data_IF_569225692729
#
_entry.id   IF_569225692729
#
_cell.length_a   1.000
_cell.length_b   1.000
_cell.length_c   1.000
_cell.angle_alpha   90.00
_cell.angle_beta   90.00
_cell.angle_gamma   90.00
#
_symmetry.space_group_name_H-M   'P 1'
#
loop_
_entity.id
_entity.type
_entity.pdbx_description
1 polymer ?
#
# COMPACT_ATOMS: atom_id res chain seq x y z
N UNK A 1 14.66 21.03 -54.41
CA UNK A 1 15.11 21.18 -52.75
C UNK A 1 13.43 21.00 -52.29
N UNK A 2 12.77 21.46 -52.65
CA UNK A 2 11.27 21.19 -52.00
C UNK A 2 10.60 19.78 -51.96
N UNK A 3 10.79 19.00 -53.01
CA UNK A 3 10.51 17.59 -53.04
C UNK A 3 11.25 16.81 -51.87
N UNK A 4 12.68 16.97 -51.72
CA UNK A 4 13.79 16.11 -51.03
C UNK A 4 13.42 16.70 -49.54
N UNK A 5 13.11 18.12 -49.33
CA UNK A 5 12.52 18.06 -47.69
C UNK A 5 11.07 17.84 -47.55
N UNK A 6 10.44 17.84 -48.24
CA UNK A 6 8.64 16.95 -48.08
C UNK A 6 9.61 15.43 -48.24
N UNK A 7 10.25 14.40 -48.38
CA UNK A 7 10.88 13.33 -48.52
C UNK A 7 11.20 13.16 -47.14
N UNK A 8 11.83 14.06 -46.67
CA UNK A 8 12.87 13.93 -45.58
C UNK A 8 11.80 14.07 -44.10
N UNK A 9 10.97 15.03 -44.41
CA UNK A 9 9.63 15.52 -43.49
C UNK A 9 9.01 13.75 -43.22
N UNK A 10 8.74 13.20 -44.30
CA UNK A 10 8.20 11.93 -44.84
C UNK A 10 8.45 11.13 -43.58
N UNK A 11 9.61 11.04 -43.99
CA UNK A 11 10.48 9.67 -43.15
C UNK A 11 10.53 9.55 -41.91
N UNK A 12 10.80 11.11 -41.52
CA UNK A 12 10.96 11.76 -40.07
C UNK A 12 10.05 11.05 -39.59
N UNK A 13 8.41 11.49 -39.75
CA UNK A 13 7.54 11.08 -39.06
C UNK A 13 6.96 9.11 -39.30
N UNK A 14 7.66 9.03 -40.41
CA UNK A 14 7.47 7.70 -40.36
C UNK A 14 8.16 6.90 -38.99
N UNK A 15 9.56 7.18 -39.28
CA UNK A 15 10.35 7.22 -38.54
C UNK A 15 9.63 7.62 -36.29
N UNK A 16 9.44 8.16 -36.39
CA UNK A 16 8.41 9.07 -35.29
C UNK A 16 7.71 7.85 -34.68
N UNK A 17 6.95 7.82 -35.77
CA UNK A 17 5.34 7.08 -35.22
C UNK A 17 6.06 5.66 -35.38
N UNK A 18 7.13 5.03 -35.67
CA UNK A 18 7.39 3.62 -35.50
C UNK A 18 8.20 3.70 -33.77
N UNK A 19 8.89 4.35 -33.78
CA UNK A 19 9.60 4.70 -32.53
C UNK A 19 8.59 4.50 -31.21
N UNK A 20 7.21 5.28 -31.38
CA UNK A 20 5.99 5.51 -30.49
C UNK A 20 5.19 4.37 -30.28
N UNK A 21 5.46 3.67 -31.73
CA UNK A 21 4.85 2.34 -31.62
C UNK A 21 5.71 0.92 -30.86
N UNK A 22 6.80 1.40 -31.07
CA UNK A 22 7.91 0.28 -30.09
C UNK A 22 7.58 0.49 -29.06
N UNK A 23 7.60 1.62 -28.40
CA UNK A 23 7.11 2.00 -26.86
C UNK A 23 6.13 1.68 -26.26
N UNK A 24 4.67 1.68 -27.22
CA UNK A 24 3.56 1.27 -26.41
C UNK A 24 3.51 -0.47 -26.55
N UNK A 25 4.53 -1.36 -27.36
CA UNK A 25 4.79 -2.75 -27.43
C UNK A 25 5.63 -2.80 -26.34
N UNK A 26 6.70 -2.36 -25.58
CA UNK A 26 7.18 -2.28 -24.75
C UNK A 26 6.37 -2.03 -23.24
N UNK A 27 5.98 -1.18 -23.25
CA UNK A 27 4.77 -1.08 -21.98
C UNK A 27 3.91 -1.84 -22.09
N UNK A 28 3.46 -2.31 -22.92
CA UNK A 28 2.28 -3.14 -22.88
C UNK A 28 2.89 -4.80 -22.51
N UNK A 29 4.41 -5.25 -23.19
CA UNK A 29 4.66 -6.66 -23.00
C UNK A 29 5.16 -6.49 -21.37
N UNK A 30 5.73 -5.43 -20.98
CA UNK A 30 5.77 -5.09 -19.45
C UNK A 30 4.87 -5.08 -18.75
N UNK A 31 3.58 -5.02 -18.75
CA UNK A 31 2.06 -4.72 -17.91
C UNK A 31 1.57 -6.45 -17.90
N UNK A 32 1.91 -7.11 -19.32
CA UNK A 32 1.72 -7.91 -19.69
C UNK A 32 2.68 -9.25 -18.63
N UNK A 33 3.43 -9.07 -18.22
CA UNK A 33 4.71 -10.20 -17.75
C UNK A 33 4.43 -9.48 -16.13
N UNK A 34 4.28 -8.47 -15.89
CA UNK A 34 3.56 -7.90 -14.40
C UNK A 34 2.88 -8.78 -13.70
N UNK A 35 1.78 -8.97 -14.67
CA UNK A 35 0.47 -9.53 -14.49
C UNK A 35 0.63 -10.93 -14.26
N UNK A 36 1.68 -11.62 -15.04
CA UNK A 36 1.68 -13.03 -14.97
C UNK A 36 2.80 -13.41 -13.75
N UNK A 37 3.84 -12.46 -13.40
CA UNK A 37 4.68 -12.52 -12.38
C UNK A 37 3.30 -12.45 -10.85
N UNK A 38 2.33 -11.38 -10.97
CA UNK A 38 1.52 -11.39 -10.34
C UNK A 38 0.54 -12.94 -9.86
N UNK A 39 0.09 -13.24 -10.70
CA UNK A 39 -0.43 -14.57 -10.96
C UNK A 39 0.26 -15.85 -10.69
N UNK A 40 1.17 -15.98 -10.87
CA UNK A 40 2.42 -16.90 -10.71
C UNK A 40 3.00 -16.81 -9.04
N UNK A 41 2.73 -15.72 -8.45
CA UNK A 41 3.04 -15.59 -7.18
C UNK A 41 2.30 -15.97 -5.84
N UNK A 42 1.32 -15.36 -6.89
CA UNK A 42 -0.26 -15.89 -6.11
C UNK A 42 -0.70 -17.40 -5.87
N UNK A 43 -0.49 -17.95 -6.79
CA UNK A 43 -0.62 -19.64 -7.40
C UNK A 43 0.02 -20.64 -6.48
N UNK A 44 1.99 -19.91 -7.16
CA UNK A 44 2.76 -20.81 -6.08
C UNK A 44 2.81 -20.67 -4.61
N UNK A 45 3.58 -19.15 -4.65
CA UNK A 45 3.81 -18.99 -3.14
C UNK A 45 2.86 -19.16 -2.17
N UNK A 46 1.53 -18.10 -2.59
CA UNK A 46 0.63 -18.22 -1.52
C UNK A 46 -0.29 -18.94 -1.11
N UNK A 47 -0.53 -20.23 -2.11
CA UNK A 47 -1.01 -21.56 -1.91
C UNK A 47 0.11 -22.47 -0.81
N UNK A 48 1.35 -22.70 -0.68
CA UNK A 48 2.87 -22.61 0.02
C UNK A 48 2.42 -22.42 1.16
N UNK A 49 2.68 -20.71 1.45
CA UNK A 49 2.44 -20.17 2.64
C UNK A 49 1.04 -20.36 3.52
N UNK A 50 -0.26 -20.32 2.76
CA UNK A 50 -1.44 -20.51 3.39
C UNK A 50 -1.56 -22.08 4.04
N UNK A 51 -0.82 -23.01 3.35
CA UNK A 51 -0.28 -24.35 3.99
C UNK A 51 0.27 -24.53 5.45
N UNK A 52 1.41 -23.88 5.45
CA UNK A 52 2.69 -23.60 6.30
C UNK A 52 1.63 -23.00 7.30
N UNK A 53 0.80 -21.81 7.12
CA UNK A 53 0.29 -20.96 8.04
C UNK A 53 -0.69 -22.21 9.02
N UNK A 54 -1.84 -22.53 7.95
CA UNK A 54 -2.67 -23.94 8.51
C UNK A 54 -1.63 -25.04 9.14
N UNK A 55 -0.67 -25.49 8.56
CA UNK A 55 -0.48 -26.49 9.54
C UNK A 55 0.34 -26.03 10.98
N UNK A 56 0.80 -24.72 10.91
CA UNK A 56 0.87 -24.17 12.50
C UNK A 56 -0.08 -24.26 13.26
N UNK A 57 -0.83 -23.52 12.96
CA UNK A 57 -2.11 -23.71 13.52
C UNK A 57 -2.83 -24.63 14.23
N UNK A 58 -2.69 -25.44 12.70
CA UNK A 58 -3.34 -27.32 13.92
C UNK A 58 -2.61 -27.49 14.49
N UNK A 59 -0.91 -27.44 14.42
CA UNK A 59 0.05 -27.83 15.72
C UNK A 59 -0.13 -27.02 16.85
N UNK A 60 -0.56 -25.65 17.00
CA UNK A 60 -0.65 -24.61 17.93
C UNK A 60 -1.99 -25.63 18.54
N UNK A 61 -3.03 -26.01 18.13
CA UNK A 61 -4.53 -26.21 18.73
C UNK A 61 -4.28 -27.93 19.11
N UNK A 62 -3.47 -28.36 18.66
CA UNK A 62 -3.15 -29.77 19.03
C UNK A 62 -2.23 -29.99 20.60
N UNK A 63 -1.36 -28.81 20.70
CA UNK A 63 -0.22 -28.28 22.11
C UNK A 63 -1.25 -27.46 22.96
N UNK A 64 -1.91 -27.54 23.33
CA UNK A 64 -2.68 -26.43 24.05
C UNK A 64 -1.59 -26.55 25.56
N UNK A 65 -1.95 -27.63 25.81
CA UNK A 65 -1.27 -28.09 27.23
C UNK A 65 0.31 -28.11 26.95
N UNK A 66 1.12 -28.19 26.19
CA UNK A 66 2.04 -28.13 25.96
C UNK A 66 2.71 -27.35 24.88
N UNK A 67 2.64 -25.53 24.90
CA UNK A 67 2.81 -24.54 24.03
C UNK A 67 4.31 -25.18 23.27
N UNK A 68 4.57 -25.52 22.03
CA UNK A 68 5.85 -24.90 21.42
C UNK A 68 6.33 -23.58 20.83
N UNK A 69 7.14 -22.73 21.57
CA UNK A 69 7.18 -21.35 21.42
C UNK A 69 7.84 -21.43 19.83
N UNK A 70 8.41 -22.22 19.47
CA UNK A 70 9.23 -22.50 17.89
C UNK A 70 7.91 -22.61 16.86
N UNK A 71 6.63 -23.38 17.23
CA UNK A 71 5.32 -23.34 16.07
C UNK A 71 4.88 -21.85 16.12
N UNK A 72 4.60 -21.02 17.14
CA UNK A 72 4.05 -19.47 16.89
C UNK A 72 4.83 -18.86 16.09
N UNK A 73 6.11 -18.85 16.52
CA UNK A 73 7.31 -18.11 15.66
C UNK A 73 6.73 -18.46 14.20
N UNK A 74 6.51 -19.56 13.50
CA UNK A 74 6.58 -19.88 12.38
C UNK A 74 5.23 -19.95 11.81
N UNK A 75 4.35 -19.98 12.49
CA UNK A 75 2.82 -19.22 12.20
C UNK A 75 2.68 -17.62 11.94
N UNK A 76 3.77 -16.97 13.11
CA UNK A 76 3.70 -15.45 12.72
C UNK A 76 4.44 -15.34 11.65
N UNK A 77 5.98 -15.54 11.41
CA UNK A 77 6.72 -16.00 10.10
C UNK A 77 5.65 -16.01 8.90
N UNK A 78 5.02 -17.24 8.89
CA UNK A 78 4.13 -17.61 7.67
C UNK A 78 3.33 -16.76 7.20
N UNK A 79 2.37 -15.75 8.49
CA UNK A 79 1.44 -15.09 8.18
C UNK A 79 2.15 -14.12 8.12
N UNK A 80 3.29 -13.45 8.28
CA UNK A 80 3.61 -12.18 7.94
C UNK A 80 4.27 -12.17 6.57
N UNK A 81 4.85 -13.49 5.84
CA UNK A 81 4.96 -13.50 4.25
C UNK A 81 4.35 -13.26 3.65
N UNK A 82 2.64 -14.07 4.29
CA UNK A 82 1.70 -14.11 3.38
C UNK A 82 1.15 -12.39 2.77
N UNK A 83 1.25 -11.80 4.05
CA UNK A 83 0.77 -10.39 4.09
C UNK A 83 1.56 -9.78 3.11
N UNK A 84 2.97 -9.75 2.87
CA UNK A 84 4.06 -9.32 2.54
C UNK A 84 4.01 -9.50 1.02
N UNK A 85 3.50 -10.80 0.67
CA UNK A 85 3.37 -11.20 -0.52
C UNK A 85 1.79 -10.57 -1.70
N UNK A 86 1.04 -10.68 -0.49
CA UNK A 86 -0.39 -9.85 -0.80
C UNK A 86 -0.01 -8.88 -1.27
N UNK A 87 0.75 -8.03 -0.43
CA UNK A 87 0.39 -6.47 -0.99
C UNK A 87 1.85 -6.35 -2.05
N UNK A 88 2.35 -6.91 -2.53
CA UNK A 88 3.28 -7.41 -3.33
C UNK A 88 2.58 -7.43 -4.60
N UNK A 89 1.88 -8.49 -4.45
CA UNK A 89 0.61 -8.81 -5.97
C UNK A 89 -0.01 -8.17 -6.22
N UNK A 90 -0.62 -7.34 -5.17
CA UNK A 90 -1.84 -5.98 -5.25
C UNK A 90 -1.23 -4.86 -5.64
N UNK A 91 -0.02 -4.62 -5.46
CA UNK A 91 0.77 -3.48 -6.14
C UNK A 91 0.79 -4.02 -7.60
N UNK A 92 1.34 -5.13 -8.14
CA UNK A 92 1.66 -5.54 -9.42
C UNK A 92 0.60 -5.43 -10.55
N UNK A 93 -0.50 -5.98 -9.83
CA UNK A 93 -2.22 -5.98 -10.83
C UNK A 93 -2.59 -4.67 -11.28
N UNK A 94 -2.32 -4.27 -12.61
CA UNK A 94 -2.81 -2.97 -13.31
C UNK A 94 -4.46 -3.15 -12.54
N UNK A 95 -5.19 -4.12 -12.69
CA UNK A 95 -6.79 -4.07 -12.56
C UNK A 95 -7.16 -3.41 -11.22
N UNK A 96 -6.37 -2.80 -10.53
CA UNK A 96 -6.10 -2.56 -9.26
C UNK A 96 -5.66 -0.81 -9.52
N UNK A 97 -5.55 0.07 -10.67
CA UNK A 97 -5.13 0.92 -10.54
C UNK A 97 -5.94 2.11 -10.68
N UNK A 98 -6.80 2.49 -9.78
CA UNK A 98 -7.48 3.42 -9.02
C UNK A 98 -7.75 3.96 -7.86
N UNK A 99 -7.86 5.20 -8.00
CA UNK A 99 -7.98 5.96 -6.21
C UNK A 99 -9.17 4.94 -5.47
N UNK A 100 -9.91 4.74 -6.37
CA UNK A 100 -11.13 3.74 -5.60
C UNK A 100 -10.89 2.56 -5.13
N UNK A 101 -10.41 1.51 -5.75
CA UNK A 101 -9.80 0.52 -5.12
C UNK A 101 -8.50 0.43 -4.58
N UNK A 102 -7.29 1.42 -4.32
CA UNK A 102 -6.49 1.89 -3.31
C UNK A 102 -7.45 1.94 -2.20
N UNK A 103 -8.24 2.91 -2.07
CA UNK A 103 -8.59 3.17 -0.78
C UNK A 103 -9.82 2.00 -0.35
N UNK A 104 -10.41 0.63 -0.95
CA UNK A 104 -11.47 0.15 -0.87
C UNK A 104 -10.46 -1.18 -0.11
N UNK A 105 -9.34 -1.16 -1.04
CA UNK A 105 -7.84 -2.18 -0.01
C UNK A 105 -7.66 -2.11 1.46
N UNK A 106 -7.38 -0.64 1.26
CA UNK A 106 -7.03 0.32 2.70
C UNK A 106 -8.39 0.30 3.95
N UNK A 107 -9.10 -0.03 3.46
CA UNK A 107 -10.77 0.35 3.89
C UNK A 107 -10.99 -1.47 4.76
N UNK A 108 -10.33 -2.93 3.61
CA UNK A 108 -11.17 -3.78 4.27
C UNK A 108 -9.66 -4.29 4.96
N UNK A 109 -8.69 -4.26 4.54
CA UNK A 109 -7.53 -4.11 5.54
C UNK A 109 -7.39 -3.59 6.86
N UNK A 110 -7.75 -2.51 6.98
CA UNK A 110 -8.02 -1.72 8.66
C UNK A 110 -8.79 -2.44 8.87
N UNK A 111 -10.14 -2.45 8.85
CA UNK A 111 -11.25 -3.32 9.46
C UNK A 111 -10.74 -4.68 9.63
N UNK A 112 -10.30 -5.29 9.40
CA UNK A 112 -9.77 -6.81 9.42
C UNK A 112 -8.75 -6.93 10.24
N UNK A 113 -7.37 -5.53 10.35
CA UNK A 113 -6.52 -5.59 11.02
C UNK A 113 -7.20 -5.18 12.54
N UNK A 114 -8.26 -4.73 13.02
CA UNK A 114 -8.54 -4.19 14.21
C UNK A 114 -9.69 -4.95 14.52
N UNK A 115 -10.22 -6.25 13.95
CA UNK A 115 -11.57 -6.95 14.74
C UNK A 115 -12.09 -7.59 15.56
N UNK A 116 -10.74 -8.13 16.06
CA UNK A 116 -10.51 -8.70 17.57
C UNK A 116 -9.50 -8.13 18.35
N UNK A 117 -9.16 -6.72 18.10
CA UNK A 117 -8.00 -6.14 18.92
C UNK A 117 -8.70 -5.25 20.07
N UNK A 118 -10.40 -5.27 19.83
CA UNK A 118 -11.02 -4.23 20.93
C UNK A 118 -10.69 -2.79 20.84
N UNK A 119 -10.00 -2.39 19.31
CA UNK A 119 -9.98 -0.87 19.00
C UNK A 119 -10.48 -0.84 18.01
N UNK A 120 -12.35 0.55 18.05
CA UNK A 120 -12.86 0.82 17.43
C UNK A 120 -12.27 1.28 16.11
N UNK A 121 -12.61 0.78 14.66
CA UNK A 121 -11.86 1.29 13.69
C UNK A 121 -13.29 1.85 12.78
N UNK A 122 -13.28 3.54 13.17
CA UNK A 122 -13.81 4.51 12.07
C UNK A 122 -13.23 4.84 10.62
N UNK A 123 -14.20 4.71 9.27
CA UNK A 123 -13.74 5.11 8.04
C UNK A 123 -14.61 5.93 7.41
N UNK A 124 -14.29 7.04 7.42
CA UNK A 124 -14.67 7.97 7.01
C UNK A 124 -14.23 8.55 5.35
N UNK A 125 -14.93 8.03 4.05
CA UNK A 125 -14.69 8.31 2.96
C UNK A 125 -15.52 8.57 1.78
N UNK A 126 -15.57 9.64 1.56
CA UNK A 126 -16.78 10.50 -0.15
C UNK A 126 -17.02 9.32 -0.52
N UNK A 127 -18.98 9.45 -0.49
CA UNK A 127 -19.27 8.17 -1.14
C UNK A 127 -18.42 8.27 -3.08
N UNK A 128 -18.49 9.18 -3.38
CA UNK A 128 -17.71 9.63 -4.49
C UNK A 128 -16.34 9.71 -4.66
N UNK A 129 -15.46 9.13 -4.59
CA UNK A 129 -13.88 9.33 -5.34
C UNK A 129 -13.63 9.83 -6.70
N UNK A 130 -13.29 10.92 -7.19
CA UNK A 130 -12.58 11.19 -8.40
C UNK A 130 -11.79 9.60 -9.04
N UNK A 131 -12.39 9.86 -10.36
CA UNK A 131 -11.66 8.89 -11.39
C UNK A 131 -9.99 9.23 -11.44
N UNK A 132 -9.26 9.00 -10.64
CA UNK A 132 -7.95 9.27 -10.29
C UNK A 132 -7.05 7.95 -10.81
N UNK A 133 -6.16 7.60 -11.71
CA UNK A 133 -5.23 6.26 -12.05
C UNK A 133 -3.94 6.79 -10.65
N UNK A 134 -3.94 5.48 -9.80
CA UNK A 134 -3.22 5.52 -9.17
C UNK A 134 -2.07 4.11 -9.58
N UNK A 135 -0.73 4.34 -9.87
CA UNK A 135 -0.15 3.50 -10.18
C UNK A 135 0.86 2.73 -9.39
N UNK A 136 0.68 1.14 -9.85
CA UNK A 136 1.33 0.26 -8.41
C UNK A 136 2.08 0.92 -7.66
N UNK A 137 3.52 1.62 -7.92
CA UNK A 137 4.53 2.52 -7.09
C UNK A 137 3.52 2.79 -5.79
N UNK A 138 2.85 3.72 -6.06
CA UNK A 138 2.20 5.04 -5.46
C UNK A 138 0.75 4.20 -4.40
N UNK A 139 0.03 2.93 -4.85
CA UNK A 139 -0.82 2.21 -3.91
C UNK A 139 0.23 1.33 -3.28
N UNK A 140 1.66 0.74 -3.53
CA UNK A 140 2.33 -0.02 -2.75
C UNK A 140 2.54 1.04 -1.52
N UNK A 141 3.26 2.13 -1.88
CA UNK A 141 4.35 2.95 -0.99
C UNK A 141 3.17 3.48 -0.36
N UNK A 142 1.35 4.13 -0.47
CA UNK A 142 0.36 4.27 0.90
C UNK A 142 0.23 3.13 1.50
N UNK A 143 -0.05 2.41 0.67
CA UNK A 143 -0.28 1.38 1.70
C UNK A 143 0.31 0.80 2.68
N UNK A 144 1.96 0.31 2.48
CA UNK A 144 2.97 0.30 3.28
C UNK A 144 2.74 1.44 4.35
N UNK A 145 3.18 2.79 4.36
CA UNK A 145 2.58 3.31 5.29
C UNK A 145 1.10 3.38 6.31
N UNK A 146 0.13 2.97 5.23
CA UNK A 146 -1.02 2.81 6.58
C UNK A 146 -1.00 1.60 7.28
N UNK A 147 0.03 0.90 6.80
CA UNK A 147 -0.12 -0.67 7.56
C UNK A 147 0.72 -0.43 8.98
N UNK A 148 1.74 0.10 8.19
CA UNK A 148 2.90 0.92 9.31
C UNK A 148 2.04 1.77 10.99
N UNK A 149 1.45 2.56 9.71
CA UNK A 149 0.43 3.39 11.16
C UNK A 149 -0.09 2.87 11.96
N UNK A 150 -0.93 1.68 11.31
CA UNK A 150 -1.82 0.81 11.94
C UNK A 150 -1.25 -0.11 13.01
N UNK A 151 0.02 -0.84 12.87
CA UNK A 151 0.31 -1.09 13.56
C UNK A 151 1.52 -0.44 14.65
N UNK A 152 1.38 0.33 14.15
CA UNK A 152 2.43 1.57 15.59
C UNK A 152 1.31 1.66 16.42
N UNK A 153 0.15 1.95 16.50
CA UNK A 153 -1.36 2.23 16.77
C UNK A 153 -1.54 0.50 17.73
N UNK A 154 -1.40 -0.07 17.08
CA UNK A 154 -2.16 -1.54 18.08
C UNK A 154 -0.73 -1.73 18.80
N UNK A 155 0.60 -1.49 18.77
CA UNK A 155 1.40 -1.85 19.55
C UNK A 155 1.85 -0.78 20.89
N UNK A 156 1.38 0.53 20.56
CA UNK A 156 2.39 1.43 20.79
C UNK A 156 1.55 2.41 21.57
N UNK A 157 -0.11 2.68 20.98
CA UNK A 157 -1.19 4.28 21.38
C UNK A 157 -1.55 3.67 22.58
N UNK A 158 -1.46 2.51 22.82
CA UNK A 158 -2.78 2.05 23.71
C UNK A 158 -3.87 3.14 23.84
N UNK A 159 -4.33 3.07 21.75
CA UNK A 159 -5.94 3.70 21.49
C UNK A 159 -6.68 2.83 22.00
N UNK A 160 -7.83 3.14 22.01
CA UNK A 160 -9.42 2.37 21.94
C UNK A 160 -10.06 2.91 20.69
N UNK A 161 -9.57 3.74 19.74
CA UNK A 161 -10.30 3.97 19.15
C UNK A 161 -9.06 4.76 17.62
N UNK A 162 -9.41 4.47 16.41
CA UNK A 162 -8.77 4.94 15.48
C UNK A 162 -9.93 5.45 14.05
N UNK A 163 -9.61 6.46 13.84
CA UNK A 163 -10.12 6.72 12.31
C UNK A 163 -8.90 6.89 10.73
N UNK A 164 -9.98 6.27 10.25
CA UNK A 164 -9.01 6.53 8.93
C UNK A 164 -10.11 7.87 7.99
N UNK A 165 -9.69 8.89 7.26
CA UNK A 165 -10.57 10.23 6.91
C UNK A 165 -9.50 10.35 5.67
N UNK A 166 -10.56 10.31 4.41
CA UNK A 166 -10.01 10.59 3.46
C UNK A 166 -10.99 11.99 3.17
N UNK A 167 -10.39 12.77 2.64
CA UNK A 167 -10.79 14.48 2.30
C UNK A 167 -10.00 14.62 0.85
N UNK A 168 -11.06 15.58 -0.30
CA UNK A 168 -10.85 15.98 -1.07
C UNK A 168 -10.82 17.70 -0.28
N UNK A 169 -9.08 17.80 -0.56
CA UNK A 169 -9.06 19.39 -0.29
C UNK A 169 -8.91 20.22 -1.38
N UNK A 170 -8.73 21.61 -2.06
CA UNK A 170 -8.64 22.12 -3.16
C UNK A 170 -7.39 22.29 -3.98
N UNK A 171 -6.35 21.72 -3.48
CA UNK A 171 -5.25 21.80 -4.50
C UNK A 171 -4.65 19.79 -4.42
N UNK A 172 -5.55 19.32 -3.77
CA UNK A 172 -5.51 17.22 -3.68
C UNK A 172 -6.19 16.42 -2.96
N UNK A 173 -5.54 15.63 -2.69
CA UNK A 173 -6.18 14.79 -2.09
C UNK A 173 -5.49 14.68 -0.53
N UNK A 174 -6.44 14.39 0.86
CA UNK A 174 -5.36 14.12 2.07
C UNK A 174 -6.33 13.01 2.81
N UNK A 175 -4.94 11.49 3.32
CA UNK A 175 -5.75 10.71 3.66
C UNK A 175 -5.21 11.49 5.18
N UNK A 176 -5.98 11.12 6.41
CA UNK A 176 -5.72 10.87 7.85
C UNK A 176 -5.96 10.21 8.57
N UNK A 177 -4.62 9.61 9.49
CA UNK A 177 -4.97 8.24 9.98
C UNK A 177 -4.65 9.09 11.72
N UNK A 178 -5.85 8.87 12.35
CA UNK A 178 -5.73 9.56 13.80
C UNK A 178 -5.88 7.93 14.59
N UNK A 179 -5.24 8.20 15.93
CA UNK A 179 -5.93 7.24 17.39
C UNK A 179 -6.45 8.28 18.18
N UNK A 180 -6.48 7.97 19.23
CA UNK A 180 -6.64 8.89 20.52
C UNK A 180 -6.17 8.43 21.65
N UNK A 181 -4.62 7.59 21.24
CA UNK A 181 -4.08 7.18 22.30
C UNK A 181 -2.99 7.88 22.82
N UNK A 182 -1.94 7.35 23.35
CA UNK A 182 -0.89 8.36 24.01
C UNK A 182 -0.24 9.31 23.70
N UNK A 183 -0.36 8.73 22.23
CA UNK A 183 0.63 9.78 20.96
C UNK A 183 2.10 9.38 21.14
N UNK A 184 2.59 10.34 20.26
CA UNK A 184 4.59 10.16 20.05
C UNK A 184 5.03 10.97 20.84
N UNK A 185 6.17 10.22 21.05
CA UNK A 185 7.36 11.41 22.62
C UNK A 185 8.45 11.21 21.09
N UNK A 186 8.14 12.55 20.66
CA UNK A 186 8.91 13.46 19.36
C UNK A 186 10.65 13.27 19.98
N UNK A 187 10.72 13.20 21.26
CA UNK A 187 12.32 13.43 21.91
C UNK A 187 12.86 11.72 21.91
N UNK A 188 12.08 10.84 21.88
CA UNK A 188 12.62 9.14 22.03
C UNK A 188 12.35 8.98 20.48
N UNK A 189 11.88 9.66 19.18
CA UNK A 189 12.16 9.24 17.63
C UNK A 189 12.71 7.66 17.39
N UNK A 190 14.01 8.25 18.12
CA UNK A 190 15.33 7.40 18.19
C UNK A 190 15.21 5.66 18.49
N UNK A 191 13.97 5.66 19.52
CA UNK A 191 14.00 4.69 20.24
C UNK A 191 12.99 3.73 19.67
N UNK A 192 11.90 4.38 18.54
CA UNK A 192 10.87 3.61 17.38
C UNK A 192 11.46 3.15 16.71
N UNK A 193 12.36 2.84 16.44
CA UNK A 193 12.97 1.42 15.21
C UNK A 193 13.32 2.95 13.95
N UNK A 194 13.02 2.05 12.53
CA UNK A 194 13.36 2.49 11.39
C UNK A 194 11.73 3.36 10.81
N UNK A 195 10.62 2.69 11.35
CA UNK A 195 9.09 3.07 11.04
C UNK A 195 9.18 4.46 10.20
N UNK A 196 9.23 5.07 11.05
CA UNK A 196 8.58 6.76 11.08
C UNK A 196 9.68 7.05 9.85
N UNK A 197 10.79 6.73 10.15
CA UNK A 197 12.00 7.22 8.98
C UNK A 197 11.25 6.71 7.37
N UNK A 198 11.12 5.03 7.63
CA UNK A 198 10.67 4.46 6.56
C UNK A 198 9.76 5.10 5.51
N UNK A 199 8.61 5.64 6.33
CA UNK A 199 7.05 5.92 6.15
C UNK A 199 7.53 7.31 5.45
N UNK A 200 8.16 8.66 6.00
CA UNK A 200 8.73 9.59 5.61
C UNK A 200 9.20 9.68 3.88
N UNK A 201 10.45 8.15 4.07
CA UNK A 201 11.07 8.41 3.01
C UNK A 201 10.24 7.31 1.58
N UNK A 202 9.40 6.69 2.20
CA UNK A 202 8.36 5.92 0.66
C UNK A 202 7.30 7.29 0.37
N UNK A 203 6.93 8.52 1.37
CA UNK A 203 5.93 9.28 0.74
C UNK A 203 6.69 10.24 -0.07
N UNK A 204 8.02 10.83 0.36
CA UNK A 204 9.10 11.55 0.08
C UNK A 204 9.49 10.76 -1.97
N UNK A 205 9.39 9.65 -2.09
CA UNK A 205 9.94 8.98 -3.25
C UNK A 205 8.51 8.76 -4.36
N UNK A 206 7.48 9.26 -3.31
CA UNK A 206 6.09 9.33 -4.78
C UNK A 206 5.17 10.34 -4.70
N UNK A 207 5.89 12.06 -4.23
CA UNK A 207 5.76 12.86 -4.08
C UNK A 207 4.42 13.38 -3.48
N UNK A 208 4.32 12.78 -2.24
CA UNK A 208 3.42 12.68 -1.30
C UNK A 208 3.71 13.53 0.27
N UNK A 209 3.31 14.41 0.35
CA UNK A 209 3.53 15.37 1.68
C UNK A 209 2.91 14.06 2.91
N UNK A 210 4.20 14.49 3.95
CA UNK A 210 3.82 13.53 5.24
C UNK A 210 4.50 14.31 6.52
N UNK A 211 3.04 14.12 7.06
CA UNK A 211 3.42 15.06 8.58
C UNK A 211 3.08 14.09 9.71
N UNK A 212 3.41 14.41 10.73
CA UNK A 212 3.13 12.98 11.91
C UNK A 212 2.75 14.59 13.25
N UNK A 213 1.90 14.48 14.10
CA UNK A 213 1.60 15.43 15.01
C UNK A 213 0.91 14.65 16.24
N UNK A 214 1.06 15.06 17.61
CA UNK A 214 0.06 14.77 18.79
C UNK A 214 -0.72 15.76 18.73
N UNK A 215 -1.89 14.92 18.55
CA UNK A 215 -3.43 16.00 18.61
C UNK A 215 -4.36 14.77 18.89
N UNK A 216 -4.62 14.83 20.31
CA UNK A 216 -5.30 13.69 21.54
C UNK A 216 -5.02 12.15 21.11
N UNK A 217 -4.05 11.86 20.84
CA UNK A 217 -3.42 11.04 20.20
C UNK A 217 -2.48 11.25 18.84
N UNK A 218 -2.26 10.08 18.76
CA UNK A 218 -0.80 10.33 17.33
C UNK A 218 -1.70 11.05 15.90
N UNK A 219 -1.79 12.25 15.29
CA UNK A 219 -2.11 12.50 13.52
C UNK A 219 -1.23 11.96 12.60
N UNK A 220 -1.51 10.98 11.97
CA UNK A 220 -0.19 10.93 10.78
C UNK A 220 -1.48 11.66 9.39
N UNK A 221 -0.70 12.68 8.37
CA UNK A 221 -1.22 13.07 7.52
C UNK A 221 -0.42 12.87 6.00
N UNK A 222 -1.25 12.02 5.31
CA UNK A 222 -0.93 11.84 3.74
C UNK A 222 -1.34 13.00 2.59
N UNK A 223 -0.68 13.94 2.39
CA UNK A 223 -1.21 14.78 1.36
C UNK A 223 -0.94 14.68 0.08
N UNK A 224 -1.45 15.05 -1.22
CA UNK A 224 -0.91 13.99 -2.46
C UNK A 224 -1.55 15.67 -3.30
N UNK A 225 -0.68 16.70 -3.73
CA UNK A 225 -1.41 17.46 -5.18
C UNK A 225 -1.89 16.67 -5.91
N UNK A 226 -3.01 17.52 -6.86
CA UNK A 226 -3.79 16.48 -7.65
C UNK A 226 -4.26 17.74 -8.69
N UNK A 227 -3.13 17.78 -9.88
CA UNK A 227 -3.13 19.19 -10.73
C UNK A 227 -4.55 19.11 -11.80
N UNK A 228 -5.40 18.24 -11.43
CA UNK A 228 -6.44 17.99 -12.58
C UNK A 228 -7.58 16.79 -11.73
N UNK A 229 -8.68 17.53 -11.67
CA UNK A 229 -10.08 16.83 -10.94
C UNK A 229 -10.95 16.98 -12.17
#
# INVERSE_FOLDING_TARGET
>A
LIKEIKKQEALKLVAEKKEFETQIAVIKAQQEERNRISADMHDDLGAGMTTISLYSELAKSKLVNNPIPEIEKISTAANDLLNKMNAIIWSMSNSNDSLGNMIAYIRSYALEYFEDTGINCKIDIPERLPNIEVIGTIRRNVFLVVKEALNNILKHAKASEVSIILVRVEDGLTLYIQDNGTGINMDKLRQFGNGLKNMKKRMADIDVEFSIENKNGTLITLHRKVTTF
#
